data_IF_993398976301
#
_entry.id   IF_993398976301
#
_cell.length_a   1.000
_cell.length_b   1.000
_cell.length_c   1.000
_cell.angle_alpha   90.00
_cell.angle_beta   90.00
_cell.angle_gamma   90.00
#
_symmetry.space_group_name_H-M   'P 1'
#
loop_
_entity.id
_entity.type
_entity.pdbx_description
1 polymer ?
#
# COMPACT_ATOMS: atom_id res chain seq x y z
N UNK A 1 -10.44 38.33 27.55
CA UNK A 1 -11.18 36.54 28.00
C UNK A 1 -9.38 35.92 27.91
N UNK A 2 -9.12 35.01 28.59
CA UNK A 2 -8.01 34.34 28.28
C UNK A 2 -8.39 33.34 27.75
N UNK A 3 -7.88 32.50 26.17
CA UNK A 3 -8.32 31.41 25.78
C UNK A 3 -7.51 30.36 26.90
N UNK A 4 -8.64 29.00 26.44
CA UNK A 4 -8.49 27.90 27.21
C UNK A 4 -6.40 27.44 27.10
N UNK A 5 -6.03 26.72 28.04
CA UNK A 5 -4.75 26.54 27.81
C UNK A 5 -4.93 25.07 27.45
N UNK A 6 -4.67 25.03 26.05
CA UNK A 6 -5.31 23.66 25.68
C UNK A 6 -3.24 22.68 25.98
N UNK A 7 -3.01 21.86 26.84
CA UNK A 7 -2.24 20.86 27.01
C UNK A 7 -1.31 20.81 25.80
N UNK A 8 0.08 21.16 25.77
CA UNK A 8 1.09 20.37 24.68
C UNK A 8 1.19 19.00 24.83
N UNK A 9 0.44 18.13 23.68
CA UNK A 9 0.46 17.21 22.74
C UNK A 9 1.49 16.51 22.37
N UNK A 10 2.57 16.31 22.75
CA UNK A 10 4.35 15.36 22.05
C UNK A 10 3.39 14.03 21.70
N UNK A 11 2.56 13.96 20.52
CA UNK A 11 2.23 11.86 20.30
C UNK A 11 3.71 11.24 20.67
N UNK A 12 4.35 10.92 20.90
CA UNK A 12 5.58 9.92 20.19
C UNK A 12 5.12 8.72 19.55
N UNK A 13 4.95 9.45 18.38
CA UNK A 13 4.58 8.18 17.14
C UNK A 13 5.81 7.19 17.10
N UNK A 14 6.00 6.06 17.49
CA UNK A 14 6.87 4.53 17.06
C UNK A 14 6.22 4.07 15.94
N UNK A 15 6.12 4.28 15.05
CA UNK A 15 5.60 3.60 13.95
C UNK A 15 7.11 2.64 13.32
N UNK A 16 6.84 1.33 12.66
CA UNK A 16 7.69 0.81 11.38
C UNK A 16 7.24 1.30 10.32
N UNK A 17 8.05 1.13 8.81
CA UNK A 17 8.00 1.49 7.92
C UNK A 17 6.61 0.25 7.55
N UNK A 18 6.78 -1.43 7.73
CA UNK A 18 5.69 -1.83 7.57
C UNK A 18 4.34 -1.41 7.94
N UNK A 19 4.22 -0.98 9.19
CA UNK A 19 3.45 -0.53 9.87
C UNK A 19 2.39 0.49 8.93
N UNK A 20 3.09 1.58 9.29
CA UNK A 20 2.80 2.77 8.07
C UNK A 20 2.28 2.51 6.63
N UNK A 21 2.95 1.47 6.08
CA UNK A 21 2.22 0.80 4.61
C UNK A 21 0.76 0.02 4.94
N UNK A 22 1.20 -0.78 5.61
CA UNK A 22 -0.01 -1.05 6.21
C UNK A 22 -1.28 -0.06 6.77
N UNK A 23 -1.42 0.85 7.17
CA UNK A 23 -1.77 2.07 7.73
C UNK A 23 -2.83 2.23 6.59
N UNK A 24 -1.76 3.09 5.21
CA UNK A 24 -1.80 3.67 4.34
C UNK A 24 -2.60 2.45 3.36
N UNK A 25 -2.62 1.11 3.28
CA UNK A 25 -3.31 0.42 2.39
C UNK A 25 -4.55 0.20 2.97
N UNK A 26 -4.71 0.26 4.49
CA UNK A 26 -6.15 0.63 5.22
C UNK A 26 -6.79 1.58 5.01
N UNK A 27 -5.93 2.84 4.57
CA UNK A 27 -7.05 4.03 4.74
C UNK A 27 -7.51 4.16 3.34
N UNK A 28 -6.38 3.53 2.32
CA UNK A 28 -7.46 2.83 1.10
C UNK A 28 -8.65 2.31 0.98
N UNK A 29 -8.18 1.35 1.53
CA UNK A 29 -9.32 -0.09 1.89
C UNK A 29 -10.55 0.98 2.55
N UNK A 30 -10.49 1.66 3.67
CA UNK A 30 -11.65 2.39 4.16
C UNK A 30 -12.36 3.23 3.27
N UNK A 31 -11.51 3.93 2.24
CA UNK A 31 -11.98 5.22 1.58
C UNK A 31 -13.04 4.32 0.40
N UNK A 32 -12.38 2.79 -0.13
CA UNK A 32 -13.26 2.05 -1.22
C UNK A 32 -14.45 1.39 -0.21
N UNK A 33 -14.40 1.18 1.04
CA UNK A 33 -15.85 0.86 1.93
C UNK A 33 -16.94 1.82 1.93
N UNK A 34 -16.16 3.10 1.81
CA UNK A 34 -16.84 4.39 1.91
C UNK A 34 -17.78 4.38 0.39
N UNK A 35 -16.92 4.57 -0.80
CA UNK A 35 -17.78 4.61 -1.92
C UNK A 35 -18.90 3.76 -2.51
N UNK A 36 -18.75 2.20 -1.56
CA UNK A 36 -19.38 1.42 -1.59
C UNK A 36 -20.97 1.58 -1.18
N UNK A 37 -21.18 2.22 0.15
CA UNK A 37 -22.06 2.57 0.33
C UNK A 37 -22.71 4.14 -0.12
N UNK A 38 -22.06 4.55 -1.00
CA UNK A 38 -22.55 6.07 -2.13
C UNK A 38 -23.12 5.58 -2.86
N UNK A 39 -22.33 4.31 -3.80
CA UNK A 39 -23.14 3.84 -4.67
C UNK A 39 -24.27 2.71 -4.46
N UNK A 40 -24.54 2.19 -3.50
CA UNK A 40 -25.78 1.41 -2.45
C UNK A 40 -26.52 2.65 -2.79
N UNK A 41 -26.46 3.77 -1.96
CA UNK A 41 -27.32 4.51 -1.17
C UNK A 41 -27.80 5.41 -2.40
N UNK A 42 -27.28 5.59 -3.68
CA UNK A 42 -27.22 6.41 -5.00
C UNK A 42 -28.63 4.97 -5.41
N UNK A 43 -28.34 3.96 -5.40
CA UNK A 43 -29.25 2.87 -6.34
C UNK A 43 -30.44 2.79 -5.34
N UNK A 44 -30.24 3.57 -4.16
CA UNK A 44 -31.54 3.05 -3.08
C UNK A 44 -32.62 4.46 -3.49
N UNK A 45 -31.54 5.22 -3.81
CA UNK A 45 -32.26 7.01 -4.07
C UNK A 45 -32.89 6.48 -5.38
N UNK A 46 -32.25 5.75 -6.48
CA UNK A 46 -33.41 5.27 -7.85
C UNK A 46 -34.04 4.38 -7.61
N UNK A 47 -34.56 3.65 -6.86
CA UNK A 47 -35.51 2.61 -6.35
C UNK A 47 -36.65 3.40 -5.63
N UNK A 48 -36.27 4.37 -4.72
CA UNK A 48 -37.53 5.16 -4.22
C UNK A 48 -37.52 6.26 -4.62
N UNK A 49 -37.25 7.00 -5.77
CA UNK A 49 -38.04 7.55 -6.71
C UNK A 49 -38.25 7.35 -7.82
N UNK A 50 -38.56 6.19 -8.11
CA UNK A 50 -39.11 5.26 -9.24
C UNK A 50 -40.93 4.97 -8.65
N UNK A 51 -40.95 4.80 -6.88
CA UNK A 51 -42.16 5.11 -6.36
C UNK A 51 -42.47 6.35 -6.38
N UNK A 52 -41.85 7.55 -5.78
CA UNK A 52 -42.42 8.57 -5.41
C UNK A 52 -42.75 9.82 -6.52
N UNK A 53 -42.00 9.42 -7.89
CA UNK A 53 -41.86 10.91 -8.33
C UNK A 53 -43.33 10.77 -9.56
N UNK A 54 -44.01 12.01 -9.00
CA UNK A 54 -44.84 12.89 -9.86
C UNK A 54 -44.66 12.75 -11.14
N UNK A 55 -43.83 12.85 -11.73
CA UNK A 55 -43.62 13.46 -13.59
C UNK A 55 -42.25 12.52 -13.68
N UNK A 56 -42.30 12.72 -15.22
CA UNK A 56 -40.99 12.03 -15.81
C UNK A 56 -40.01 12.75 -15.98
N UNK A 57 -40.27 14.30 -15.52
CA UNK A 57 -39.13 14.54 -15.49
C UNK A 57 -38.56 15.05 -13.99
N UNK A 58 -38.64 14.78 -13.05
CA UNK A 58 -38.29 14.13 -11.52
C UNK A 58 -37.54 13.11 -11.88
N UNK A 59 -37.63 12.09 -12.53
CA UNK A 59 -36.95 10.72 -13.05
C UNK A 59 -35.62 11.23 -13.59
N UNK A 60 -35.98 12.08 -14.64
CA UNK A 60 -34.88 12.15 -15.55
C UNK A 60 -33.81 13.18 -14.93
N UNK A 61 -34.53 13.91 -13.75
CA UNK A 61 -33.58 14.77 -13.13
C UNK A 61 -32.55 13.83 -11.89
N UNK A 62 -33.45 13.68 -11.44
CA UNK A 62 -32.64 12.36 -10.64
C UNK A 62 -31.75 11.48 -11.00
N UNK A 63 -31.97 10.81 -12.56
CA UNK A 63 -30.92 9.74 -13.21
C UNK A 63 -29.94 10.38 -13.33
N UNK A 64 -30.11 12.07 -14.11
CA UNK A 64 -29.09 12.85 -14.21
C UNK A 64 -27.89 13.36 -12.80
N UNK A 65 -28.71 12.99 -11.71
CA UNK A 65 -28.19 13.42 -10.32
C UNK A 65 -27.01 12.57 -9.81
N UNK A 66 -27.92 11.56 -10.59
CA UNK A 66 -27.11 10.00 -9.70
C UNK A 66 -25.83 9.61 -10.88
N UNK A 67 -25.83 9.69 -12.23
CA UNK A 67 -24.93 9.95 -13.40
C UNK A 67 -23.83 10.95 -12.68
N UNK A 68 -24.23 12.02 -12.63
CA UNK A 68 -22.77 13.14 -11.71
C UNK A 68 -22.71 12.42 -10.90
N UNK A 69 -22.89 11.82 -10.07
CA UNK A 69 -22.19 11.07 -9.19
C UNK A 69 -21.60 10.22 -8.89
N UNK A 70 -22.26 9.34 -9.63
CA UNK A 70 -21.43 7.74 -10.21
C UNK A 70 -19.65 8.14 -10.93
N UNK A 71 -19.98 9.26 -11.56
CA UNK A 71 -19.03 10.18 -12.45
C UNK A 71 -18.08 10.57 -11.78
N UNK A 72 -18.23 10.95 -10.37
CA UNK A 72 -17.55 11.78 -9.11
C UNK A 72 -16.66 10.98 -8.81
N UNK A 73 -17.34 9.60 -8.34
CA UNK A 73 -17.21 8.15 -7.93
C UNK A 73 -16.08 7.61 -8.52
N UNK A 74 -15.89 7.96 -9.99
CA UNK A 74 -15.06 6.99 -11.14
C UNK A 74 -13.98 7.86 -10.71
N UNK A 75 -14.16 9.19 -10.42
CA UNK A 75 -12.95 9.85 -10.43
C UNK A 75 -12.03 10.17 -8.69
N UNK A 76 -12.81 9.56 -8.55
CA UNK A 76 -12.49 8.96 -6.69
C UNK A 76 -11.63 7.66 -7.08
N UNK A 77 -12.46 6.46 -7.44
CA UNK A 77 -11.69 5.55 -7.97
C UNK A 77 -10.21 5.69 -8.32
N UNK A 78 -9.89 6.43 -9.59
CA UNK A 78 -8.88 6.96 -10.22
C UNK A 78 -7.67 7.04 -9.21
N UNK A 79 -8.21 7.86 -8.52
CA UNK A 79 -7.47 8.91 -7.84
C UNK A 79 -6.71 8.10 -6.22
N UNK A 80 -7.94 6.85 -6.40
CA UNK A 80 -7.08 5.67 -4.95
C UNK A 80 -6.64 4.67 -6.03
N UNK A 81 -6.55 4.06 -6.66
CA UNK A 81 -5.34 3.51 -7.80
C UNK A 81 -4.26 3.93 -7.66
N UNK A 82 -4.37 5.16 -8.18
CA UNK A 82 -2.68 5.56 -8.20
C UNK A 82 -2.53 5.97 -6.81
N UNK A 83 -2.68 6.34 -5.40
CA UNK A 83 -2.43 5.94 -4.30
C UNK A 83 -2.18 4.65 -3.75
N UNK A 84 -2.73 3.73 -4.18
CA UNK A 84 -2.39 2.34 -4.88
C UNK A 84 -0.77 2.14 -5.06
N UNK A 85 -0.61 2.37 -6.01
CA UNK A 85 0.39 2.40 -7.65
C UNK A 85 1.44 2.93 -6.44
N UNK A 86 1.43 4.47 -5.71
CA UNK A 86 2.33 4.56 -4.90
C UNK A 86 3.25 3.80 -3.92
N UNK A 87 1.28 3.32 -3.18
CA UNK A 87 1.77 2.21 -2.00
C UNK A 87 2.67 0.89 -2.75
N UNK A 88 2.86 0.85 -3.14
CA UNK A 88 2.92 -0.75 -3.60
C UNK A 88 4.52 -0.50 -4.52
N UNK A 89 4.71 0.97 -5.07
CA UNK A 89 6.02 1.03 -5.49
C UNK A 89 6.71 1.17 -3.93
N UNK A 90 6.29 1.61 -2.92
CA UNK A 90 7.26 1.72 -1.53
C UNK A 90 7.42 0.87 -0.81
N UNK A 91 6.28 -0.60 -1.61
CA UNK A 91 7.11 -1.91 -0.77
C UNK A 91 7.97 -3.14 -1.84
N UNK A 92 8.68 -2.38 -3.08
CA UNK A 92 8.81 -2.92 -4.13
C UNK A 92 10.37 -2.28 -3.58
N UNK A 93 10.61 -1.00 -3.36
CA UNK A 93 11.89 -0.70 -3.24
C UNK A 93 12.45 -1.41 -1.80
N UNK A 94 12.04 -1.70 -0.56
CA UNK A 94 12.51 -2.55 0.37
C UNK A 94 12.61 -3.74 -0.12
N UNK A 95 12.23 -4.93 -0.74
CA UNK A 95 12.85 -5.82 -1.39
C UNK A 95 14.57 -5.41 -1.91
N UNK A 96 14.33 -4.28 -2.65
CA UNK A 96 15.87 -4.26 -3.61
C UNK A 96 16.59 -4.33 -2.15
N UNK A 97 16.54 -3.37 -1.16
CA UNK A 97 17.41 -2.96 -0.35
C UNK A 97 17.45 -3.94 0.17
N UNK A 98 16.70 -5.17 0.56
CA UNK A 98 16.99 -6.41 1.42
C UNK A 98 17.95 -7.63 0.38
N UNK A 99 18.00 -7.50 -0.65
CA UNK A 99 18.82 -7.97 -1.73
C UNK A 99 20.12 -7.63 -2.11
N UNK A 100 20.68 -6.22 -1.81
CA UNK A 100 21.69 -5.43 -2.08
C UNK A 100 22.93 -5.87 -1.19
N UNK A 101 22.20 -6.24 0.22
CA UNK A 101 22.84 -6.40 1.49
C UNK A 101 23.58 -7.88 1.98
N UNK A 102 22.73 -8.77 0.67
CA UNK A 102 23.42 -9.82 0.84
C UNK A 102 24.43 -10.61 -0.34
N UNK A 103 24.67 -9.27 -1.29
CA UNK A 103 25.69 -9.31 -2.43
C UNK A 103 27.71 -9.14 -1.97
N UNK A 104 27.38 -8.71 -0.83
CA UNK A 104 28.92 -8.16 -0.14
C UNK A 104 29.76 -8.86 0.82
N UNK A 105 28.57 -9.98 1.51
CA UNK A 105 29.66 -11.28 2.14
C UNK A 105 30.40 -12.06 1.73
N UNK A 106 30.56 -12.14 0.30
CA UNK A 106 30.95 -13.71 -0.27
C UNK A 106 32.00 -13.55 -1.11
N UNK A 107 32.84 -12.18 -0.97
CA UNK A 107 34.15 -12.04 -1.39
C UNK A 107 35.56 -11.61 -0.47
N UNK A 108 35.38 -12.80 0.52
CA UNK A 108 36.68 -13.01 0.71
C UNK A 108 36.84 -14.69 1.80
N UNK A 109 36.88 -15.12 0.73
CA UNK A 109 38.03 -16.35 0.95
C UNK A 109 37.82 -17.14 -0.94
N UNK A 110 39.77 -17.41 -1.32
CA UNK A 110 39.72 -18.27 -2.02
C UNK A 110 40.75 -17.75 -2.82
N UNK A 111 41.91 -17.77 -1.99
CA UNK A 111 43.31 -17.89 -3.07
C UNK A 111 44.53 -18.81 -2.14
N UNK A 112 44.00 -20.04 -2.07
CA UNK A 112 45.67 -20.81 -2.20
C UNK A 112 45.39 -22.51 -2.68
N UNK A 113 45.95 -22.46 -3.46
CA UNK A 113 45.91 -23.48 -5.00
C UNK A 113 46.84 -24.79 -3.99
N UNK A 114 46.63 -25.88 -4.60
CA UNK A 114 47.47 -26.82 -3.74
C UNK A 114 48.65 -27.38 -4.09
N UNK A 115 49.17 -27.48 -2.97
CA UNK A 115 51.11 -27.67 -2.67
C UNK A 115 50.58 -29.62 -2.89
N UNK A 116 51.21 -30.07 -4.15
CA UNK A 116 51.38 -31.37 -4.33
C UNK A 116 52.90 -31.54 -3.22
N UNK A 117 52.06 -32.47 -2.48
CA UNK A 117 53.30 -33.46 -1.65
C UNK A 117 53.72 -34.53 -2.10
N UNK A 118 54.95 -35.07 -2.66
CA UNK A 118 55.18 -36.53 -3.13
C UNK A 118 55.49 -37.19 -1.66
N UNK A 119 55.08 -38.04 -1.24
CA UNK A 119 55.06 -39.04 -0.46
C UNK A 119 56.61 -39.87 -0.55
N UNK A 120 58.14 -39.43 -0.60
CA UNK A 120 58.93 -40.19 -0.15
C UNK A 120 58.91 -40.67 0.79
N UNK A 121 58.41 -41.75 1.19
CA UNK A 121 58.57 -43.44 2.51
C UNK A 121 59.85 -43.53 2.58
N UNK A 122 60.24 -43.33 4.03
CA UNK A 122 61.75 -43.64 4.27
C UNK A 122 62.45 -45.28 4.31
N UNK A 123 63.57 -45.24 3.82
CA UNK A 123 64.30 -46.83 4.09
C UNK A 123 65.49 -46.65 5.21
N UNK A 124 65.22 -47.09 6.11
CA UNK A 124 66.60 -47.58 7.04
C UNK A 124 67.26 -48.43 6.59
N UNK A 125 68.42 -48.51 6.28
CA UNK A 125 69.11 -48.92 7.38
C UNK A 125 70.45 -48.36 8.21
N UNK A 126 70.61 -48.72 9.45
CA UNK A 126 71.25 -48.75 10.57
C UNK A 126 72.67 -46.62 10.73
#
# INVERSE_FOLDING_TARGET
>A
MSLPNIPDISPNIDLTREEVINLLLTSIAMEEIGLSHIINAEGEKLQAGLCKAETIEDLLDMNKSTEKMLQSTIKKEMLLQYKLENVIEMLNEDDKKKKDRCSDDDKKHDDKGPKDKKEDFPRKPW
#
